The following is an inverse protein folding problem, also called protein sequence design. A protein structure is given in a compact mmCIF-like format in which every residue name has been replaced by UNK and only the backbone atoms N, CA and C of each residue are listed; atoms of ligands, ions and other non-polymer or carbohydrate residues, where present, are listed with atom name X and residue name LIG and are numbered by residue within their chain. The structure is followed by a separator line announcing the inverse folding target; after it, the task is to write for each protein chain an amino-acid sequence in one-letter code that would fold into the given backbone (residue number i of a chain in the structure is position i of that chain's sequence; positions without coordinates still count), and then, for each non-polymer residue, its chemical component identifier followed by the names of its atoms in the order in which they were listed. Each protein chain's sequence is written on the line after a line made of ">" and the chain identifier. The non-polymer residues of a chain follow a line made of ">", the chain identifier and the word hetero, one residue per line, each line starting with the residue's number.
data_IF_770214511191
#
_entry.id   IF_770214511191
#
_cell.length_a   1.000
_cell.length_b   1.000
_cell.length_c   1.000
_cell.angle_alpha   90.00
_cell.angle_beta   90.00
_cell.angle_gamma   90.00
#
_symmetry.space_group_name_H-M   'P 1'
#
loop_
_entity.id
_entity.type
_entity.pdbx_description
1 polymer ?
#
# COMPACT_ATOMS: atom_id res chain seq x y z
N UNK A 1 -2.14 -14.06 0.49
CA UNK A 1 -3.27 -13.61 0.10
C UNK A 1 -2.28 -12.58 -1.24
N UNK A 2 -3.04 -12.35 -2.55
CA UNK A 2 -1.98 -11.71 -3.56
C UNK A 2 -3.40 -10.55 -3.88
N UNK A 3 -2.80 -9.33 -3.31
CA UNK A 3 -3.60 -7.98 -3.61
C UNK A 3 -3.09 -7.51 -4.88
N UNK A 4 -4.33 -6.84 -5.59
CA UNK A 4 -3.68 -6.25 -7.17
C UNK A 4 -3.78 -4.50 -6.59
N UNK A 5 -3.55 -3.46 -7.03
CA UNK A 5 -3.23 -2.07 -6.64
C UNK A 5 -4.73 -2.14 -7.24
N UNK A 6 -5.56 -2.08 -7.88
CA UNK A 6 -6.97 -2.10 -7.83
C UNK A 6 -8.03 -2.50 -6.96
N UNK A 7 -7.60 -3.46 -6.16
CA UNK A 7 -8.42 -4.09 -5.25
C UNK A 7 -8.29 -2.86 -3.93
N UNK A 8 -6.56 -2.94 -3.70
CA UNK A 8 -6.33 -1.72 -2.99
C UNK A 8 -6.90 -0.35 -3.02
N UNK A 9 -7.04 -0.13 -4.40
CA UNK A 9 -7.58 1.34 -4.64
C UNK A 9 -9.62 1.41 -4.29
N UNK A 10 -10.00 -0.18 -4.44
CA UNK A 10 -11.63 -0.04 -3.98
C UNK A 10 -11.34 0.06 -2.38
N UNK A 11 -10.76 -0.75 -1.78
CA UNK A 11 -10.86 -1.04 -0.36
C UNK A 11 -10.54 0.27 0.33
N UNK A 12 -9.68 1.17 -0.04
CA UNK A 12 -9.18 2.39 0.92
C UNK A 12 -9.57 3.39 0.43
N UNK A 13 -10.40 3.42 -1.05
CA UNK A 13 -10.85 4.58 -1.83
C UNK A 13 -9.48 5.74 -2.48
N UNK A 14 -8.07 5.15 -1.90
CA UNK A 14 -7.35 5.67 -2.91
C UNK A 14 -7.04 5.81 -4.20
N UNK A 15 -6.70 6.45 -4.62
CA UNK A 15 -6.33 6.86 -6.40
C UNK A 15 -5.78 5.53 -6.85
N UNK A 16 -5.87 5.01 -7.54
CA UNK A 16 -4.75 4.13 -8.08
C UNK A 16 -3.51 4.92 -8.18
N UNK A 17 -3.52 6.16 -9.31
CA UNK A 17 -2.38 6.87 -9.42
C UNK A 17 -1.15 7.11 -7.87
N UNK A 18 -2.10 7.41 -7.10
CA UNK A 18 -1.62 7.67 -5.39
C UNK A 18 -1.02 6.54 -5.02
N UNK A 19 -1.70 5.21 -5.20
CA UNK A 19 -1.15 4.02 -4.48
C UNK A 19 0.52 4.14 -5.16
N UNK A 20 -0.19 3.55 -6.65
CA UNK A 20 1.51 3.88 -7.01
C UNK A 20 2.50 4.48 -6.98
N UNK A 21 2.33 6.25 -7.46
CA UNK A 21 3.08 6.78 -6.68
C UNK A 21 3.70 6.66 -4.97
N UNK A 22 3.03 6.21 -4.17
CA UNK A 22 3.44 6.31 -2.94
C UNK A 22 4.18 4.52 -2.58
N UNK A 23 3.38 3.22 -3.06
CA UNK A 23 4.08 2.42 -3.26
C UNK A 23 5.52 2.24 -3.90
N UNK A 24 5.63 3.36 -4.99
CA UNK A 24 7.02 3.42 -5.92
C UNK A 24 8.28 4.26 -5.06
N UNK A 25 7.76 4.82 -4.55
CA UNK A 25 8.33 5.82 -3.28
C UNK A 25 9.29 4.56 -2.42
N UNK A 26 8.17 4.00 -2.02
CA UNK A 26 8.37 3.04 -0.43
C UNK A 26 9.49 1.87 -1.43
N UNK A 27 9.81 1.50 -2.35
CA UNK A 27 10.09 0.71 -3.25
C UNK A 27 9.59 -0.44 -3.21
N UNK A 28 8.09 -0.32 -2.99
CA UNK A 28 7.40 -1.93 -2.80
C UNK A 28 6.56 -2.13 -4.58
N UNK A 29 7.12 -1.42 -5.45
CA UNK A 29 6.26 -2.25 -6.52
C UNK A 29 7.58 -2.68 -7.52
N UNK A 30 6.98 -3.82 -8.45
CA UNK A 30 7.92 -3.99 -9.69
C UNK A 30 7.43 -3.27 -10.79
N UNK A 31 8.10 -2.60 -11.89
CA UNK A 31 7.50 -2.24 -13.26
C UNK A 31 7.75 -3.71 -13.52
N UNK A 32 7.09 -4.68 -14.46
CA UNK A 32 7.24 -5.45 -15.51
C UNK A 32 6.15 -4.98 -17.27
N UNK A 33 7.09 -4.73 -17.58
CA UNK A 33 5.96 -4.87 -19.75
C UNK A 33 4.75 -3.76 -19.37
N UNK A 34 4.98 -2.95 -18.69
CA UNK A 34 4.20 -2.05 -19.02
C UNK A 34 3.38 -1.63 -17.60
N UNK A 35 3.50 -2.61 -16.80
CA UNK A 35 2.94 -2.64 -15.66
C UNK A 35 3.33 -2.27 -14.30
N UNK A 36 2.40 -2.10 -13.53
CA UNK A 36 2.89 -1.98 -12.11
C UNK A 36 2.56 -3.65 -11.24
N UNK A 37 3.67 -4.49 -10.88
CA UNK A 37 2.87 -5.11 -9.75
C UNK A 37 3.60 -5.13 -8.07
N UNK A 38 2.29 -5.45 -7.73
CA UNK A 38 2.97 -5.40 -5.98
C UNK A 38 4.05 -5.90 -5.72
N UNK A 39 5.38 -5.71 -5.13
CA UNK A 39 6.30 -6.40 -4.42
C UNK A 39 6.39 -5.70 -3.00
N UNK A 40 5.93 -6.45 -2.47
CA UNK A 40 5.75 -6.76 -0.58
C UNK A 40 5.79 -8.18 -0.30
N UNK A 41 6.50 -8.26 0.96
CA UNK A 41 6.63 -9.14 1.99
C UNK A 41 6.18 -8.77 2.97
N UNK A 42 5.36 -9.96 4.07
CA UNK A 42 4.80 -9.10 5.35
C UNK A 42 5.79 -8.78 6.36
N UNK A 43 7.10 -9.32 5.99
CA UNK A 43 8.38 -8.66 7.13
C UNK A 43 8.69 -7.27 6.29
N UNK A 44 8.34 -7.02 5.14
CA UNK A 44 8.67 -5.06 4.77
C UNK A 44 7.97 -4.23 5.30
N UNK A 45 6.20 -5.02 5.49
CA UNK A 45 5.01 -3.98 6.18
C UNK A 45 5.40 -3.85 7.77
N UNK A 46 6.29 -5.30 8.23
CA UNK A 46 6.32 -4.92 9.73
C UNK A 46 7.58 -4.60 10.52
N UNK A 47 8.70 -4.18 9.08
CA UNK A 47 9.78 -3.10 9.44
C UNK A 47 9.36 -2.15 9.40
N UNK A 48 8.31 -2.02 7.95
CA UNK A 48 8.06 0.02 7.78
C UNK A 48 7.34 0.71 9.16
N UNK A 49 6.64 -0.16 9.95
CA UNK A 49 5.34 -0.11 10.66
C UNK A 49 6.60 0.28 12.05
N UNK A 50 7.23 -0.88 12.26
CA UNK A 50 8.18 -0.49 13.46
C UNK A 50 9.07 1.40 13.50
N UNK A 51 9.15 1.14 12.02
CA UNK A 51 10.00 2.79 12.11
C UNK A 51 9.20 3.97 11.73
N UNK A 52 7.89 3.28 12.05
CA UNK A 52 6.41 4.30 11.76
C UNK A 52 5.15 4.46 12.78
N UNK A 53 5.58 4.18 14.24
CA UNK A 53 5.36 3.52 15.15
C UNK A 53 3.81 4.67 15.64
N UNK A 54 3.97 6.05 15.10
CA UNK A 54 2.94 6.80 15.27
C UNK A 54 1.84 7.07 14.53
N UNK A 55 1.62 6.43 13.51
CA UNK A 55 0.61 6.63 12.38
C UNK A 55 -0.85 5.53 12.67
N UNK A 56 -1.43 6.02 13.91
CA UNK A 56 -2.64 5.37 13.88
C UNK A 56 -3.96 6.11 14.00
N UNK A 57 -4.41 6.35 12.89
CA UNK A 57 -5.73 6.75 12.92
C UNK A 57 -6.85 5.42 13.22
N UNK A 58 -7.74 5.51 14.79
CA UNK A 58 -8.55 5.46 15.27
C UNK A 58 -9.53 5.40 14.15
N UNK A 59 -10.28 4.13 13.74
CA UNK A 59 -11.67 4.12 12.87
C UNK A 59 -12.59 5.41 13.57
N UNK A 60 -13.20 6.24 12.24
CA UNK A 60 -14.06 6.98 12.70
C UNK A 60 -15.30 6.44 13.01
N UNK A 61 -15.81 6.28 14.61
CA UNK A 61 -16.91 5.83 15.12
C UNK A 61 -18.26 6.35 13.83
N UNK A 62 -18.63 6.07 13.20
CA UNK A 62 -20.10 6.07 12.63
C UNK A 62 -20.86 5.99 13.23
N UNK A 63 -21.38 7.01 14.33
CA UNK A 63 -22.50 6.33 15.01
C UNK A 63 -24.15 6.86 14.33
#
# INVERSE_FOLDING_TARGET
>A
MNFTLRELSLLTSIRHEDIVSTLGSMNMLKYWKGEHSLCVTPKMVEDFLSEHQNIKMEPMNLS
#
